data_IF_365735777960
#
_entry.id   IF_365735777960
#
_cell.length_a   1.000
_cell.length_b   1.000
_cell.length_c   1.000
_cell.angle_alpha   90.00
_cell.angle_beta   90.00
_cell.angle_gamma   90.00
#
_symmetry.space_group_name_H-M   'P 1'
#
loop_
_entity.id
_entity.type
_entity.pdbx_description
1 polymer ?
#
# COMPACT_ATOMS: atom_id res chain seq x y z
N UNK A 1 9.76 18.19 -1.23
CA UNK A 1 10.35 19.12 -2.23
C UNK A 1 9.56 18.70 -3.55
N UNK A 2 9.81 17.40 -4.43
CA UNK A 2 9.31 17.39 -5.85
C UNK A 2 7.84 17.36 -5.60
N UNK A 3 6.96 16.68 -4.47
CA UNK A 3 5.47 16.85 -4.87
C UNK A 3 5.02 17.92 -3.99
N UNK A 4 5.60 18.92 -4.03
CA UNK A 4 5.48 19.97 -3.01
C UNK A 4 5.00 19.92 -1.42
N UNK A 5 5.31 18.68 -0.73
CA UNK A 5 4.70 18.20 0.58
C UNK A 5 5.76 18.72 1.75
N UNK A 6 6.90 19.60 1.23
CA UNK A 6 8.00 20.00 2.36
C UNK A 6 8.99 21.43 1.79
N UNK A 7 9.80 21.59 2.28
CA UNK A 7 10.39 22.61 1.78
C UNK A 7 11.73 22.51 1.88
N UNK A 8 12.36 21.18 2.92
CA UNK A 8 13.79 20.96 2.43
C UNK A 8 13.32 19.22 3.19
N UNK A 9 14.66 18.35 2.69
CA UNK A 9 14.35 16.93 3.14
C UNK A 9 14.36 16.21 4.63
N UNK A 10 15.14 17.78 5.72
CA UNK A 10 14.80 17.91 7.29
C UNK A 10 13.44 17.41 7.88
N UNK A 11 12.44 18.80 6.81
CA UNK A 11 10.88 18.79 7.10
C UNK A 11 10.15 18.20 6.75
N UNK A 12 10.56 16.44 6.13
CA UNK A 12 9.73 15.65 5.80
C UNK A 12 9.09 14.97 6.97
N UNK A 13 7.81 15.07 6.75
CA UNK A 13 7.15 14.25 7.64
C UNK A 13 7.53 12.40 7.67
N UNK A 14 7.99 12.18 8.75
CA UNK A 14 7.87 10.39 8.73
C UNK A 14 6.33 10.01 8.02
N UNK A 15 5.45 10.08 8.32
CA UNK A 15 4.30 9.31 8.10
C UNK A 15 3.57 9.80 6.56
N UNK A 16 4.47 10.47 5.60
CA UNK A 16 4.02 10.67 4.38
C UNK A 16 5.02 12.24 3.34
N UNK A 17 5.38 11.82 2.28
CA UNK A 17 4.62 10.36 1.72
C UNK A 17 5.71 9.43 1.53
N UNK A 18 4.65 7.61 1.49
CA UNK A 18 5.17 6.65 1.49
C UNK A 18 6.33 6.54 0.63
N UNK A 19 7.18 5.80 0.73
CA UNK A 19 8.21 4.98 -0.77
C UNK A 19 7.84 3.58 -0.61
N UNK A 20 7.45 3.03 -1.75
CA UNK A 20 7.46 1.95 -2.11
C UNK A 20 8.42 0.88 -3.23
N UNK A 21 8.98 0.19 -2.42
CA UNK A 21 9.78 -0.97 -3.50
C UNK A 21 9.15 -1.78 -4.18
N UNK A 22 9.03 -2.08 -5.97
CA UNK A 22 7.39 -2.45 -5.89
C UNK A 22 8.54 -3.49 -7.78
N UNK A 23 8.30 -4.82 -7.43
CA UNK A 23 8.70 -5.73 -9.00
C UNK A 23 7.63 -6.60 -9.19
N UNK A 24 8.10 -7.45 -10.14
CA UNK A 24 7.59 -8.74 -10.31
C UNK A 24 7.52 -9.40 -9.37
N UNK A 25 6.05 -10.64 -10.08
CA UNK A 25 5.92 -11.90 -9.19
C UNK A 25 6.83 -12.80 -9.17
N UNK A 26 7.68 -13.10 -7.69
CA UNK A 26 8.61 -13.39 -7.59
C UNK A 26 8.43 -14.50 -6.18
N UNK A 27 9.12 -15.82 -6.44
CA UNK A 27 8.77 -16.41 -5.26
C UNK A 27 9.31 -15.96 -3.90
N UNK A 28 8.61 -15.70 -2.54
CA UNK A 28 8.61 -15.19 -1.11
C UNK A 28 8.28 -16.41 -0.48
N UNK A 29 9.48 -16.28 0.65
CA UNK A 29 8.65 -16.51 2.18
C UNK A 29 8.08 -15.79 3.04
N UNK A 30 6.98 -15.68 3.26
CA UNK A 30 5.92 -14.75 3.78
C UNK A 30 6.73 -15.10 5.83
N UNK A 31 6.38 -13.96 6.56
CA UNK A 31 6.56 -14.08 7.84
C UNK A 31 5.89 -14.71 9.31
N UNK A 32 4.75 -15.48 8.35
CA UNK A 32 4.76 -16.57 9.13
C UNK A 32 5.20 -18.15 9.04
N UNK A 33 6.14 -18.11 7.75
CA UNK A 33 6.45 -19.32 7.36
C UNK A 33 6.05 -19.90 5.87
N UNK A 34 4.73 -19.28 5.59
CA UNK A 34 3.89 -19.32 4.30
C UNK A 34 5.13 -19.50 2.94
N UNK A 35 5.00 -20.31 1.37
CA UNK A 35 6.10 -20.06 0.65
C UNK A 35 4.87 -19.55 -0.22
N UNK A 36 4.94 -18.79 -1.25
CA UNK A 36 4.17 -18.04 -2.07
C UNK A 36 5.20 -18.57 -3.45
N UNK A 37 4.49 -19.24 -4.52
CA UNK A 37 5.06 -19.11 -5.99
C UNK A 37 4.69 -17.90 -6.65
N UNK A 38 5.33 -17.38 -7.80
CA UNK A 38 5.11 -16.34 -8.61
C UNK A 38 3.82 -16.27 -9.20
N UNK A 39 3.00 -17.16 -8.92
CA UNK A 39 1.40 -17.25 -9.87
C UNK A 39 0.93 -16.87 -8.30
N UNK A 40 1.39 -16.66 -6.94
CA UNK A 40 -0.13 -16.92 -6.23
C UNK A 40 -0.45 -14.91 -6.25
N UNK A 41 0.35 -14.19 -7.23
CA UNK A 41 0.66 -12.65 -6.60
C UNK A 41 0.53 -12.16 -8.53
N UNK A 42 0.36 -11.43 -8.39
CA UNK A 42 0.24 -10.51 -10.00
C UNK A 42 1.44 -9.07 -9.52
N UNK A 43 2.01 -8.58 -8.41
CA UNK A 43 3.14 -7.52 -7.82
C UNK A 43 3.44 -7.99 -6.78
N UNK A 44 4.70 -7.89 -6.50
CA UNK A 44 5.61 -7.86 -5.68
C UNK A 44 5.71 -6.39 -4.72
N UNK A 45 5.52 -6.06 -3.33
CA UNK A 45 5.22 -4.29 -2.67
C UNK A 45 6.22 -4.73 -1.26
N UNK A 46 7.45 -3.82 -1.37
CA UNK A 46 8.01 -3.73 0.14
C UNK A 46 7.77 -2.64 0.12
N UNK A 47 7.10 -1.86 1.29
CA UNK A 47 6.50 -0.48 1.89
C UNK A 47 7.64 -0.04 3.27
N UNK A 48 7.69 1.24 3.08
CA UNK A 48 8.60 1.82 4.00
C UNK A 48 7.58 2.86 4.83
N UNK A 49 7.31 2.42 6.53
CA UNK A 49 6.17 3.56 7.26
C UNK A 49 6.99 3.63 8.10
N UNK A 50 7.32 4.92 8.91
CA UNK A 50 8.04 5.08 10.21
C UNK A 50 9.36 4.94 9.96
N UNK A 51 9.91 5.00 9.08
CA UNK A 51 11.48 4.71 8.49
C UNK A 51 11.82 3.38 8.62
N UNK A 52 10.87 2.21 8.96
CA UNK A 52 11.07 1.02 9.32
C UNK A 52 10.26 0.00 7.65
N UNK A 53 11.34 -1.29 7.20
CA UNK A 53 10.27 -2.11 6.55
C UNK A 53 8.73 -2.36 7.16
N UNK A 54 7.55 -1.90 6.74
CA UNK A 54 6.09 -2.48 7.34
C UNK A 54 5.99 -3.71 6.87
N UNK A 55 5.49 -4.65 8.02
CA UNK A 55 5.69 -5.91 8.09
C UNK A 55 4.49 -6.78 7.11
N UNK A 56 3.82 -5.95 6.33
CA UNK A 56 2.81 -6.61 5.54
C UNK A 56 2.51 -5.30 4.53
N UNK A 57 1.47 -4.59 3.68
CA UNK A 57 1.77 -3.48 3.45
C UNK A 57 0.62 -2.14 3.93
N UNK A 58 1.03 -1.10 3.73
CA UNK A 58 0.07 0.05 4.49
C UNK A 58 -1.31 -0.22 3.27
N UNK A 59 -2.47 -0.02 4.40
CA UNK A 59 -3.56 -0.27 3.67
C UNK A 59 -3.45 0.86 2.23
N UNK A 60 -3.94 2.15 2.57
CA UNK A 60 -3.31 3.32 1.68
C UNK A 60 -2.28 3.30 0.35
N UNK A 61 -0.67 2.59 1.02
CA UNK A 61 -0.46 1.84 0.25
C UNK A 61 -0.60 1.41 -0.96
N UNK A 62 -1.42 0.09 -0.18
CA UNK A 62 -2.17 -0.98 -1.01
C UNK A 62 -3.28 -0.65 -2.16
N UNK A 63 -3.63 0.25 -1.76
CA UNK A 63 -4.69 1.32 -2.47
C UNK A 63 -3.92 2.18 -3.83
N UNK A 64 -3.27 2.80 -3.15
CA UNK A 64 -2.28 3.83 -4.20
C UNK A 64 -1.49 2.68 -5.45
N UNK A 65 -0.97 1.67 -4.65
CA UNK A 65 -0.69 0.58 -5.98
C UNK A 65 -1.27 0.16 -7.02
N UNK A 66 -2.63 -0.55 -6.59
CA UNK A 66 -3.78 -0.60 -7.41
C UNK A 66 -3.94 0.53 -8.56
N UNK A 67 -4.34 1.82 -7.57
CA UNK A 67 -4.64 2.51 -8.83
C UNK A 67 -3.64 3.00 -9.48
N UNK A 68 -2.33 3.02 -9.24
CA UNK A 68 -1.07 3.30 -10.18
C UNK A 68 -1.09 2.04 -11.47
N UNK A 69 -1.49 1.15 -10.68
CA UNK A 69 -1.28 -0.04 -11.90
C UNK A 69 -2.54 0.11 -13.16
N UNK A 70 -3.49 0.88 -12.68
CA UNK A 70 -4.52 1.50 -13.48
C UNK A 70 -4.23 3.11 -14.59
N UNK A 71 -2.50 3.50 -14.31
CA UNK A 71 -1.92 3.93 -15.11
C UNK A 71 -1.42 3.47 -15.85
N UNK A 72 -1.31 3.74 -16.91
CA UNK A 72 -0.09 3.06 -18.02
C UNK A 72 1.14 4.16 -17.78
N UNK A 73 2.22 2.97 -18.36
CA UNK A 73 3.25 3.75 -18.11
C UNK A 73 3.89 4.52 -16.64
N UNK A 74 3.35 4.02 -15.36
CA UNK A 74 3.64 4.14 -14.17
C UNK A 74 4.49 2.88 -13.90
N UNK A 75 5.60 2.63 -13.08
CA UNK A 75 6.29 1.99 -12.63
C UNK A 75 5.42 0.38 -12.00
N UNK A 76 4.09 0.54 -11.48
CA UNK A 76 3.79 -0.45 -10.70
C UNK A 76 2.76 -1.06 -12.73
N UNK A 77 2.55 -0.53 -13.15
CA UNK A 77 1.70 -1.13 -14.51
C UNK A 77 3.00 -1.61 -15.20
N UNK A 78 4.18 -1.39 -15.19
CA UNK A 78 5.28 -2.10 -15.90
C UNK A 78 5.94 -3.32 -15.39
N UNK A 79 5.40 -3.58 -14.27
CA UNK A 79 5.37 -5.42 -13.43
C UNK A 79 4.32 -5.30 -13.05
N UNK A 80 3.15 -5.29 -13.20
CA UNK A 80 2.03 -6.18 -12.95
C UNK A 80 1.30 -7.01 -13.66
N UNK A 81 0.97 -8.30 -13.37
CA UNK A 81 0.81 -9.32 -14.68
C UNK A 81 -1.03 -9.17 -14.79
N UNK A 82 -1.47 -8.49 -13.89
CA UNK A 82 -2.58 -8.06 -14.04
C UNK A 82 -3.01 -7.16 -13.28
N UNK A 83 -4.66 -6.29 -13.90
CA UNK A 83 -5.01 -4.66 -13.27
C UNK A 83 -6.04 -4.89 -12.32
N UNK A 84 -6.65 -5.91 -12.71
CA UNK A 84 -7.92 -6.08 -11.44
C UNK A 84 -8.41 -7.56 -11.56
N UNK A 85 -8.66 -8.33 -10.41
CA UNK A 85 -8.28 -8.01 -8.97
C UNK A 85 -6.65 -8.35 -8.98
N UNK A 86 -6.06 -7.11 -8.37
CA UNK A 86 -4.85 -7.35 -8.48
C UNK A 86 -4.07 -8.02 -6.89
N UNK A 87 -3.58 -9.00 -7.07
CA UNK A 87 -2.92 -9.22 -5.81
C UNK A 87 -1.43 -8.77 -5.32
N UNK A 88 -1.56 -8.76 -4.31
CA UNK A 88 -0.06 -8.21 -3.49
C UNK A 88 0.79 -8.92 -2.66
N UNK A 89 1.50 -8.92 -3.71
CA UNK A 89 2.55 -10.13 -2.36
C UNK A 89 3.51 -8.85 -1.93
N UNK A 90 3.38 -9.47 -0.31
CA UNK A 90 4.02 -8.51 0.81
C UNK A 90 4.56 -9.75 1.90
N UNK A 91 5.13 -8.70 2.64
CA UNK A 91 5.86 -9.77 3.52
C UNK A 91 4.68 -10.86 4.57
N UNK A 92 3.72 -10.37 4.83
CA UNK A 92 3.05 -10.83 5.86
C UNK A 92 1.73 -11.97 4.61
N UNK A 93 2.33 -12.26 3.47
CA UNK A 93 1.13 -13.14 2.57
C UNK A 93 0.68 -11.87 1.23
N UNK A 94 -0.82 -12.58 0.87
CA UNK A 94 -0.58 -12.00 -0.29
C UNK A 94 -1.91 -11.04 0.16
N UNK A 95 -2.78 -9.88 -0.53
CA UNK A 95 -3.24 -8.92 -0.76
C UNK A 95 -4.14 -8.85 -1.52
N UNK A 96 -5.42 -8.86 -1.69
CA UNK A 96 -6.32 -8.95 -2.83
C UNK A 96 -6.48 -6.94 -2.51
N UNK A 97 -6.76 -6.67 -3.85
CA UNK A 97 -7.09 -5.28 -3.85
C UNK A 97 -7.92 -4.79 -5.16
N UNK A 98 -8.68 -3.72 -5.70
CA UNK A 98 -9.21 -3.93 -7.12
C UNK A 98 -8.89 -2.24 -7.40
N UNK A 99 -8.93 -1.97 -8.48
CA UNK A 99 -9.25 -0.30 -8.66
C UNK A 99 -10.17 -0.40 -10.02
N UNK A 100 -10.75 0.84 -10.21
CA UNK A 100 -11.43 1.48 -11.17
C UNK A 100 -10.85 2.63 -11.85
N UNK A 101 -9.87 2.67 -12.70
CA UNK A 101 -9.27 3.81 -13.20
C UNK A 101 -10.03 4.35 -14.51
N UNK A 102 -10.14 5.10 -14.92
CA UNK A 102 -11.02 5.49 -15.99
C UNK A 102 -9.85 6.76 -16.61
N UNK A 103 -9.08 6.41 -18.16
CA UNK A 103 -8.31 7.21 -18.25
C UNK A 103 -9.40 8.38 -19.50
N UNK A 104 -9.17 9.67 -19.16
CA UNK A 104 -9.66 10.82 -19.37
C UNK A 104 -9.01 11.47 -20.62
N UNK A 105 -7.73 10.91 -21.15
CA UNK A 105 -7.18 11.22 -22.69
C UNK A 105 -5.96 12.37 -21.50
N UNK A 106 -5.14 12.73 -22.78
CA UNK A 106 -4.52 13.71 -22.18
C UNK A 106 -3.56 13.69 -21.18
N UNK A 107 -3.27 12.28 -20.71
CA UNK A 107 -2.45 11.55 -19.78
C UNK A 107 -3.13 11.92 -18.12
N UNK A 108 -4.41 12.68 -18.14
CA UNK A 108 -5.10 12.84 -16.75
C UNK A 108 -6.25 11.02 -17.20
N UNK A 109 -6.13 10.56 -15.73
CA UNK A 109 -6.42 9.73 -15.07
C UNK A 109 -7.59 9.68 -13.82
N UNK A 110 -8.48 9.51 -13.85
CA UNK A 110 -9.50 9.36 -12.55
C UNK A 110 -9.76 8.29 -12.06
N UNK A 111 -9.24 7.85 -10.69
CA UNK A 111 -9.87 6.67 -9.73
C UNK A 111 -10.92 6.73 -9.44
N UNK A 112 -11.75 6.49 -10.09
CA UNK A 112 -13.65 6.31 -10.00
C UNK A 112 -13.96 5.22 -8.59
N UNK A 113 -13.26 4.16 -8.25
CA UNK A 113 -12.93 3.71 -6.98
C UNK A 113 -11.92 2.81 -6.75
N UNK A 114 -11.31 2.48 -5.78
CA UNK A 114 -10.48 1.66 -5.35
C UNK A 114 -11.32 0.95 -4.03
N UNK A 115 -11.11 -0.76 -4.21
CA UNK A 115 -11.35 -1.49 -3.44
C UNK A 115 -10.67 -2.19 -2.07
N UNK A 116 -11.13 -2.79 -1.45
CA UNK A 116 -9.72 -3.48 -0.35
C UNK A 116 -11.00 -4.32 0.51
N UNK A 117 -10.37 -5.50 0.98
CA UNK A 117 -11.42 -6.40 1.42
C UNK A 117 -10.23 -6.38 3.14
N UNK A 118 -11.11 -6.16 4.17
CA UNK A 118 -10.48 -6.49 5.70
C UNK A 118 -11.93 -7.16 6.59
N UNK A 119 -10.90 -7.59 7.71
CA UNK A 119 -12.01 -7.95 8.82
C UNK A 119 -11.85 -6.95 10.10
N UNK A 120 -12.74 -6.85 10.91
CA UNK A 120 -12.73 -6.30 11.96
C UNK A 120 -13.33 -7.15 12.82
N UNK A 121 -13.01 -6.77 14.38
CA UNK A 121 -13.93 -7.52 15.60
C UNK A 121 -12.99 -6.68 16.82
N UNK A 122 -14.26 -6.38 17.39
CA UNK A 122 -14.28 -5.37 18.70
C UNK A 122 -13.74 -6.58 19.84
N UNK A 123 -12.03 -5.65 20.41
CA UNK A 123 -11.54 -6.58 21.29
C UNK A 123 -11.76 -5.61 22.86
N UNK A 124 -11.95 -4.61 23.03
CA UNK A 124 -12.69 -3.87 24.39
C UNK A 124 -13.71 -3.03 24.26
N UNK A 125 -14.56 -2.44 25.30
CA UNK A 125 -15.56 -1.74 25.29
C UNK A 125 -15.39 -0.99 26.91
N UNK A 126 -15.16 0.38 27.38
CA UNK A 126 -14.78 0.31 28.30
C UNK A 126 -14.21 1.80 27.81
N UNK A 127 -13.49 2.16 29.37
CA UNK A 127 -12.56 3.39 29.94
C UNK A 127 -11.29 3.33 29.80
N UNK A 128 -10.82 4.33 28.65
CA UNK A 128 -9.30 4.57 29.13
C UNK A 128 -8.51 5.44 30.42
N UNK A 129 -8.47 5.03 31.41
CA UNK A 129 -7.73 6.18 32.47
C UNK A 129 -6.43 6.67 31.97
N UNK A 130 -6.46 8.08 32.68
CA UNK A 130 -5.47 8.95 32.08
C UNK A 130 -5.08 9.91 33.47
N UNK A 131 -3.93 9.84 33.52
CA UNK A 131 -3.47 10.96 34.98
C UNK A 131 -3.81 12.31 34.63
N UNK A 132 -4.50 12.82 35.66
CA UNK A 132 -5.12 14.05 35.76
C UNK A 132 -3.96 14.99 35.31
N UNK A 133 -3.05 15.38 35.62
CA UNK A 133 -1.94 16.10 35.47
C UNK A 133 -1.63 16.34 33.85
N UNK A 134 -1.77 15.36 32.91
CA UNK A 134 -1.41 15.34 32.00
C UNK A 134 -2.23 15.72 31.11
N UNK A 135 -3.81 16.07 31.43
CA UNK A 135 -4.94 16.78 30.64
C UNK A 135 -4.55 18.05 31.05
N UNK A 136 -4.22 18.54 30.03
CA UNK A 136 -3.89 20.24 29.32
C UNK A 136 -5.21 20.49 28.86
#
# INVERSE_FOLDING_TARGET
MLMGMAESTEAVHLANPKVALVGPAAPFTALDGNNYTPESHDLAVRIVSMERMHRAITLTGAMCTVAAVGVEGSIPYEFATSCAPLRIGNPSGVLPVEANICNEGNGRFTAVSVTSYRTQRRLMEGSVLVPSRLLK
#
